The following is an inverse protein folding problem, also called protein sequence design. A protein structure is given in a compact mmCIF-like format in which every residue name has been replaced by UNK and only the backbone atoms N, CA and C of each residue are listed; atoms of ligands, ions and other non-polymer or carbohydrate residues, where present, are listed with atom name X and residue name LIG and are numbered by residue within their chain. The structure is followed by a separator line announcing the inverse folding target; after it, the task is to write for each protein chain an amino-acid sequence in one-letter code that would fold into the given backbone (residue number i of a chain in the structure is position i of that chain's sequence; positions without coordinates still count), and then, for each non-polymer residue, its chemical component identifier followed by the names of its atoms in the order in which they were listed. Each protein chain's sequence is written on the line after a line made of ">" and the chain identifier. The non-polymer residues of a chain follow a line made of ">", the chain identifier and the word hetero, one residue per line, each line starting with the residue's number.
data_IF_509720202811
#
_entry.id   IF_509720202811
#
_cell.length_a   1.000
_cell.length_b   1.000
_cell.length_c   1.000
_cell.angle_alpha   90.00
_cell.angle_beta   90.00
_cell.angle_gamma   90.00
#
_symmetry.space_group_name_H-M   'P 1'
#
loop_
_entity.id
_entity.type
_entity.pdbx_description
1 polymer ?
#
# COMPACT_ATOMS: atom_id res chain seq x y z
N UNK A 1 -15.01 -10.46 -17.60
CA UNK A 1 -14.21 -10.11 -17.95
C UNK A 1 -12.98 -9.22 -17.24
N UNK A 2 -11.48 -9.92 -17.98
CA UNK A 2 -10.47 -9.37 -17.43
C UNK A 2 -10.30 -7.96 -17.17
N UNK A 3 -9.85 -7.32 -16.28
CA UNK A 3 -9.80 -5.87 -15.85
C UNK A 3 -8.17 -5.40 -16.41
N UNK A 4 -8.29 -4.14 -16.91
CA UNK A 4 -6.86 -3.61 -17.72
C UNK A 4 -6.12 -3.03 -16.94
N UNK A 5 -4.83 -2.82 -16.34
CA UNK A 5 -3.83 -2.19 -16.34
C UNK A 5 -3.51 -1.42 -17.20
N UNK A 6 -3.91 -0.80 -18.29
CA UNK A 6 -3.32 0.31 -19.03
C UNK A 6 -3.57 1.61 -18.14
N UNK A 7 -4.84 1.52 -17.42
CA UNK A 7 -4.65 3.06 -16.85
C UNK A 7 -3.63 4.05 -15.92
N UNK A 8 -2.88 2.63 -15.03
CA UNK A 8 -1.80 2.86 -14.30
C UNK A 8 -0.86 3.92 -14.50
N UNK A 9 -0.37 3.72 -15.57
CA UNK A 9 0.60 4.65 -16.05
C UNK A 9 0.62 5.78 -17.21
N UNK A 10 -0.49 6.02 -17.56
CA UNK A 10 -1.20 6.60 -18.45
C UNK A 10 -0.35 8.07 -17.61
N UNK A 11 -0.91 8.65 -16.03
CA UNK A 11 -0.69 10.17 -15.67
C UNK A 11 1.07 9.44 -14.78
N UNK A 12 2.08 10.47 -14.94
CA UNK A 12 3.02 9.67 -14.04
C UNK A 12 2.55 10.05 -12.47
N UNK A 13 3.00 9.20 -11.85
CA UNK A 13 2.91 8.76 -10.09
C UNK A 13 4.05 9.60 -9.59
N UNK A 14 3.72 10.65 -8.68
CA UNK A 14 5.07 11.56 -7.97
C UNK A 14 4.38 11.62 -6.54
N UNK A 15 5.47 11.25 -5.52
CA UNK A 15 5.32 11.40 -4.35
C UNK A 15 5.11 12.88 -3.38
N UNK A 16 4.21 13.13 -3.06
CA UNK A 16 3.82 14.15 -2.55
C UNK A 16 4.64 14.71 -1.20
N UNK A 17 5.72 15.29 -1.07
CA UNK A 17 6.65 15.78 -0.26
C UNK A 17 6.19 16.51 0.97
N UNK A 18 6.86 16.35 1.97
CA UNK A 18 5.96 16.58 3.35
C UNK A 18 6.31 18.00 3.74
N UNK A 19 7.11 18.71 3.15
CA UNK A 19 7.71 20.33 3.15
C UNK A 19 6.93 21.48 2.27
N UNK A 20 6.28 20.53 1.17
CA UNK A 20 5.90 21.59 0.52
C UNK A 20 4.21 21.73 0.72
N UNK A 21 4.05 22.89 1.63
CA UNK A 21 2.54 23.03 1.78
C UNK A 21 2.03 24.16 0.65
N UNK A 22 0.90 23.54 0.57
CA UNK A 22 -0.16 24.21 -0.51
C UNK A 22 -0.41 25.94 -0.06
N UNK A 23 0.45 26.82 -0.14
CA UNK A 23 0.16 28.24 0.68
C UNK A 23 -1.15 29.31 0.13
N UNK A 24 -1.70 28.44 -0.42
CA UNK A 24 -3.21 28.98 -1.11
C UNK A 24 -4.09 29.31 0.28
N UNK A 25 -4.63 30.24 1.00
CA UNK A 25 -5.67 30.18 1.89
C UNK A 25 -7.00 30.18 1.02
N UNK A 26 -6.97 30.39 -0.43
CA UNK A 26 -7.99 29.97 -1.03
C UNK A 26 -8.58 29.03 -1.93
N UNK A 27 -9.65 28.66 -2.01
CA UNK A 27 -10.06 27.70 -2.83
C UNK A 27 -10.04 27.75 -4.20
N UNK A 28 -9.16 27.10 -5.05
CA UNK A 28 -8.85 27.34 -6.41
C UNK A 28 -9.49 26.14 -7.39
N UNK A 29 -11.28 26.24 -6.86
CA UNK A 29 -11.81 25.68 -7.77
C UNK A 29 -12.27 26.36 -9.15
N UNK A 30 -11.87 25.44 -10.05
CA UNK A 30 -12.13 25.75 -11.61
C UNK A 30 -13.01 24.85 -12.24
N UNK A 31 -13.41 25.64 -13.45
CA UNK A 31 -14.33 24.65 -14.54
C UNK A 31 -13.54 24.96 -15.60
N UNK A 32 -13.11 24.10 -16.54
CA UNK A 32 -12.40 23.93 -17.55
C UNK A 32 -13.42 22.96 -18.91
N UNK A 33 -13.56 23.38 -19.65
CA UNK A 33 -14.39 22.16 -20.91
C UNK A 33 -13.15 21.50 -21.26
N UNK A 34 -14.05 20.59 -22.00
CA UNK A 34 -13.01 19.24 -22.18
C UNK A 34 -12.32 19.96 -23.53
N UNK A 35 -12.25 20.54 -24.66
CA UNK A 35 -12.28 21.22 -25.81
C UNK A 35 -10.61 22.27 -25.43
N UNK A 36 -11.05 23.12 -24.44
CA UNK A 36 -9.91 24.01 -24.03
C UNK A 36 -8.70 23.04 -22.67
N UNK A 37 -9.49 22.43 -21.96
CA UNK A 37 -8.66 21.08 -20.99
C UNK A 37 -7.45 20.48 -21.92
N UNK A 38 -7.56 20.77 -23.49
CA UNK A 38 -6.22 19.89 -24.27
C UNK A 38 -5.19 20.47 -24.13
N UNK A 39 -5.61 21.69 -24.53
CA UNK A 39 -4.84 22.97 -24.80
C UNK A 39 -4.33 23.77 -23.38
N UNK A 40 -4.57 22.93 -22.00
CA UNK A 40 -4.35 23.91 -20.88
C UNK A 40 -3.23 23.04 -20.20
N UNK A 41 -2.33 24.11 -19.56
CA UNK A 41 -0.85 23.95 -18.90
C UNK A 41 -1.17 22.86 -17.66
N UNK A 42 -2.75 22.55 -17.17
CA UNK A 42 -2.39 21.99 -16.65
C UNK A 42 -2.22 20.61 -16.32
N UNK A 43 -2.76 20.19 -18.15
CA UNK A 43 -2.50 18.78 -18.59
C UNK A 43 -0.46 18.71 -18.30
N UNK A 44 0.00 19.43 -18.32
CA UNK A 44 1.68 18.91 -17.93
C UNK A 44 1.77 18.88 -16.71
N UNK A 45 1.38 19.48 -15.86
CA UNK A 45 0.92 19.08 -14.08
C UNK A 45 0.62 18.44 -13.22
N UNK A 46 0.28 17.42 -14.27
CA UNK A 46 -0.72 16.58 -13.58
C UNK A 46 -0.24 15.42 -13.25
N UNK A 47 -0.46 15.22 -12.19
CA UNK A 47 0.32 13.57 -10.83
C UNK A 47 -0.79 12.95 -10.52
N UNK A 48 -0.52 11.77 -10.87
CA UNK A 48 -1.45 11.17 -9.88
C UNK A 48 -0.50 11.00 -8.33
N UNK A 49 -1.39 11.28 -7.20
CA UNK A 49 -0.52 10.86 -5.79
C UNK A 49 -0.29 9.33 -6.07
N UNK A 50 1.05 8.90 -5.31
CA UNK A 50 2.06 8.07 -5.43
C UNK A 50 0.77 7.14 -4.68
N UNK A 51 -0.04 7.27 -3.64
CA UNK A 51 -1.17 6.34 -2.89
C UNK A 51 -2.10 5.95 -3.58
N UNK A 52 -2.50 6.59 -4.81
CA UNK A 52 -3.90 6.12 -5.48
C UNK A 52 -3.65 4.50 -6.27
N UNK A 53 -4.83 4.01 -5.85
CA UNK A 53 -5.11 2.65 -6.40
C UNK A 53 -4.32 2.14 -7.16
N UNK A 54 -3.72 1.15 -7.63
CA UNK A 54 -3.43 0.47 -8.85
C UNK A 54 -5.00 0.25 -9.92
N UNK A 55 -4.41 1.27 -11.11
CA UNK A 55 -6.54 1.15 -11.68
C UNK A 55 -6.24 0.36 -11.97
N UNK A 56 -6.32 -1.10 -11.81
CA UNK A 56 -7.07 -1.91 -12.43
C UNK A 56 -8.24 -2.43 -12.47
N UNK A 57 -9.72 -0.81 -12.95
CA UNK A 57 -11.11 -1.36 -12.76
C UNK A 57 -11.68 -0.96 -13.90
N UNK A 58 -11.09 -0.37 -14.77
CA UNK A 58 -11.76 -0.05 -15.91
C UNK A 58 -11.56 -1.02 -17.15
N UNK A 59 -12.48 -2.02 -17.97
CA UNK A 59 -12.37 -2.84 -18.52
C UNK A 59 -12.29 -2.10 -20.37
N UNK A 60 -12.14 -2.41 -21.54
CA UNK A 60 -12.22 -1.46 -22.54
C UNK A 60 -13.50 -1.19 -22.89
N UNK A 61 -14.25 -2.16 -22.53
CA UNK A 61 -15.67 -1.22 -22.36
C UNK A 61 -16.40 -0.48 -21.89
N UNK A 62 -16.15 0.15 -20.63
CA UNK A 62 -16.57 0.78 -19.87
C UNK A 62 -15.24 2.17 -19.83
N UNK A 63 -14.51 1.74 -20.77
CA UNK A 63 -13.65 3.32 -21.01
C UNK A 63 -14.63 3.50 -22.51
N UNK A 64 -14.67 2.93 -23.34
CA UNK A 64 -15.66 2.90 -24.28
C UNK A 64 -16.84 3.91 -23.91
N UNK A 65 -17.69 3.24 -23.13
CA UNK A 65 -18.87 3.58 -22.73
C UNK A 65 -18.76 4.73 -21.77
N UNK A 66 -17.81 5.62 -21.41
CA UNK A 66 -17.09 6.84 -20.63
C UNK A 66 -17.05 7.69 -21.41
N UNK A 67 -16.22 7.50 -22.76
CA UNK A 67 -15.91 8.60 -23.17
C UNK A 67 -17.27 9.04 -24.24
N UNK A 68 -17.94 7.87 -24.97
CA UNK A 68 -19.00 7.80 -25.21
C UNK A 68 -20.35 8.84 -24.11
N UNK A 69 -19.95 8.76 -23.34
CA UNK A 69 -21.22 9.43 -22.32
C UNK A 69 -20.65 10.64 -22.04
N UNK A 70 -19.00 10.98 -22.58
CA UNK A 70 -18.42 12.61 -22.41
C UNK A 70 -19.24 13.49 -23.36
N UNK A 71 -19.44 12.93 -24.92
CA UNK A 71 -19.76 13.48 -25.79
C UNK A 71 -21.39 13.59 -26.10
N UNK A 72 -21.85 12.66 -25.18
CA UNK A 72 -23.58 12.66 -24.92
C UNK A 72 -24.20 13.00 -24.04
N UNK A 73 -23.70 13.26 -22.95
CA UNK A 73 -24.08 13.34 -21.71
C UNK A 73 -24.17 15.11 -21.60
N UNK A 74 -25.04 16.19 -21.15
CA UNK A 74 -23.87 17.53 -20.72
C UNK A 74 -24.11 17.23 -19.81
N UNK A 75 -24.80 16.61 -18.78
CA UNK A 75 -24.62 16.31 -17.17
C UNK A 75 -23.66 14.96 -16.21
N UNK A 76 -22.70 15.14 -17.73
CA UNK A 76 -21.93 14.24 -17.24
C UNK A 76 -21.21 14.57 -16.23
N UNK A 77 -20.89 14.27 -14.97
CA UNK A 77 -20.43 14.63 -13.55
C UNK A 77 -18.51 14.29 -13.76
N UNK A 78 -17.73 15.24 -14.21
CA UNK A 78 -16.04 15.08 -14.30
C UNK A 78 -15.69 15.55 -13.29
N UNK A 79 -16.16 15.26 -12.16
CA UNK A 79 -15.73 15.89 -10.91
C UNK A 79 -13.80 15.52 -10.98
N UNK A 80 -12.79 16.05 -10.45
CA UNK A 80 -11.77 15.49 -10.18
C UNK A 80 -11.26 16.67 -8.63
N UNK A 81 -10.93 15.84 -7.50
CA UNK A 81 -10.50 16.51 -6.36
C UNK A 81 -8.62 16.33 -6.84
N UNK A 82 -8.39 17.66 -5.99
CA UNK A 82 -7.21 17.90 -6.73
C UNK A 82 -6.08 18.01 -5.24
N UNK A 83 -4.73 18.22 -5.07
CA UNK A 83 -3.79 18.90 -4.03
C UNK A 83 -2.85 19.27 -4.71
N UNK A 84 -2.25 20.74 -4.32
CA UNK A 84 -1.39 21.43 -5.38
C UNK A 84 -0.60 21.86 -4.56
N UNK A 85 1.23 21.49 -4.93
CA UNK A 85 2.34 21.78 -3.95
C UNK A 85 2.66 23.05 -4.24
N UNK A 86 3.83 23.36 -3.76
CA UNK A 86 4.26 24.84 -3.96
C UNK A 86 4.97 25.05 -5.30
N UNK A 87 5.04 24.29 -5.97
CA UNK A 87 5.76 24.26 -7.68
C UNK A 87 4.58 24.60 -8.67
N UNK A 88 3.15 24.17 -7.99
CA UNK A 88 2.17 24.20 -9.10
C UNK A 88 2.08 23.21 -9.83
N UNK A 89 2.52 21.40 -8.93
CA UNK A 89 2.40 20.39 -9.30
C UNK A 89 0.50 19.85 -8.93
N UNK A 90 0.19 19.22 -9.96
CA UNK A 90 -1.71 18.78 -9.54
C UNK A 90 -1.48 17.48 -9.50
N UNK A 91 -1.80 17.27 -8.43
CA UNK A 91 -1.72 15.59 -7.62
C UNK A 91 -3.32 15.93 -7.70
N UNK A 92 -3.88 14.51 -8.19
CA UNK A 92 -5.07 13.98 -8.28
C UNK A 92 -5.47 13.06 -7.12
N UNK A 93 -6.11 13.74 -5.95
CA UNK A 93 -6.97 12.68 -4.54
C UNK A 93 -8.34 12.01 -5.32
N UNK A 94 -9.05 12.37 -6.03
CA UNK A 94 -10.32 11.32 -6.90
C UNK A 94 -9.95 11.96 -8.04
N UNK A 95 -10.92 10.96 -8.75
CA UNK A 95 -11.20 10.85 -10.26
C UNK A 95 -9.93 10.47 -11.01
N UNK A 96 -9.01 10.22 -10.80
CA UNK A 96 -8.09 9.39 -11.36
C UNK A 96 -7.68 8.47 -12.28
N UNK A 97 -9.05 7.84 -12.50
CA UNK A 97 -9.67 6.75 -13.45
C UNK A 97 -10.20 7.55 -14.48
N UNK A 98 -11.11 8.91 -14.40
CA UNK A 98 -11.70 9.27 -15.20
C UNK A 98 -10.56 10.54 -16.29
N UNK A 99 -10.09 10.95 -14.98
CA UNK A 99 -8.99 11.82 -16.01
C UNK A 99 -7.63 11.22 -16.64
N UNK A 100 -7.33 10.01 -16.31
CA UNK A 100 -6.53 9.48 -17.12
C UNK A 100 -7.23 8.62 -18.65
N UNK A 101 -8.18 8.19 -18.45
CA UNK A 101 -8.95 7.93 -19.87
C UNK A 101 -9.30 9.57 -20.49
N UNK A 102 -9.46 10.17 -20.25
CA UNK A 102 -9.35 11.97 -21.17
C UNK A 102 -7.98 12.59 -21.30
N UNK A 103 -7.13 12.23 -20.26
CA UNK A 103 -5.71 12.20 -20.89
C UNK A 103 -4.84 11.41 -22.05
N UNK A 104 -5.49 9.96 -21.80
CA UNK A 104 -4.80 9.30 -23.15
C UNK A 104 -5.83 9.36 -23.89
N UNK A 105 -6.49 9.93 -24.35
CA UNK A 105 -7.72 10.34 -25.55
C UNK A 105 -7.36 11.69 -26.30
N UNK A 106 -6.61 12.64 -25.18
CA UNK A 106 -6.50 13.80 -25.76
C UNK A 106 -4.90 13.55 -26.40
N UNK A 107 -4.02 12.90 -25.31
CA UNK A 107 -3.04 12.65 -25.84
C UNK A 107 -2.99 11.64 -27.25
N UNK A 108 -3.69 11.23 -27.66
CA UNK A 108 -4.04 10.43 -28.60
C UNK A 108 -3.30 8.61 -28.25
N UNK A 109 -3.10 8.26 -27.47
CA UNK A 109 -2.77 7.33 -26.78
C UNK A 109 -3.41 5.88 -27.13
N UNK A 110 -4.69 6.37 -27.60
CA UNK A 110 -5.92 5.06 -28.12
C UNK A 110 -5.45 4.91 -29.85
N UNK A 111 -5.20 5.86 -30.23
CA UNK A 111 -4.65 5.88 -31.57
C UNK A 111 -3.22 5.73 -32.47
N UNK A 112 -2.29 6.09 -31.41
CA UNK A 112 -1.05 5.38 -31.45
C UNK A 112 0.03 5.18 -29.99
N UNK A 113 0.22 4.02 -30.05
CA UNK A 113 0.78 3.49 -28.87
C UNK A 113 2.46 4.11 -28.66
N UNK A 114 3.21 4.99 -29.85
CA UNK A 114 4.16 5.38 -29.79
C UNK A 114 4.18 7.06 -29.85
N UNK A 115 3.25 7.79 -29.93
CA UNK A 115 3.19 8.86 -29.80
C UNK A 115 4.27 9.68 -28.50
N UNK A 116 5.07 10.50 -28.97
CA UNK A 116 6.26 11.29 -28.25
C UNK A 116 5.56 11.16 -27.11
N UNK A 117 6.25 10.80 -26.07
CA UNK A 117 5.71 11.32 -24.35
C UNK A 117 5.01 10.12 -23.74
N UNK A 118 3.88 9.20 -25.01
CA UNK A 118 3.09 7.76 -24.24
C UNK A 118 4.56 6.90 -23.65
N UNK A 119 4.13 6.46 -22.76
CA UNK A 119 4.57 5.79 -21.48
C UNK A 119 4.78 3.92 -22.39
N UNK A 120 5.58 3.48 -21.68
CA UNK A 120 6.39 2.40 -22.03
C UNK A 120 4.88 1.37 -21.81
N UNK A 121 4.24 1.22 -22.89
CA UNK A 121 3.42 0.01 -22.97
C UNK A 121 3.28 -1.35 -22.68
N UNK A 122 2.98 -2.14 -21.72
CA UNK A 122 3.25 -3.58 -21.72
C UNK A 122 2.38 -4.44 -23.17
N UNK A 123 2.91 -5.93 -23.41
CA UNK A 123 1.64 -6.34 -24.73
C UNK A 123 0.25 -6.48 -24.41
N UNK A 124 0.19 -6.58 -22.85
CA UNK A 124 -1.53 -7.10 -22.38
C UNK A 124 -1.47 -5.39 -22.76
N UNK A 125 -1.13 -4.14 -22.30
CA UNK A 125 -2.16 -2.67 -22.51
C UNK A 125 -1.51 -2.78 -23.99
N UNK A 126 -1.36 -3.09 -24.70
CA UNK A 126 -0.82 -2.72 -26.07
C UNK A 126 -2.34 -2.92 -26.74
N UNK A 127 -3.01 -4.47 -26.07
CA UNK A 127 -3.76 -5.19 -26.18
C UNK A 127 -4.86 -4.45 -26.41
N UNK A 128 -5.22 -4.30 -24.98
CA UNK A 128 -6.20 -3.05 -24.69
C UNK A 128 -5.99 -2.01 -25.20
N UNK A 129 -5.31 -1.13 -25.74
CA UNK A 129 -5.50 0.23 -26.59
C UNK A 129 -6.05 -0.56 -27.69
N UNK A 130 -5.90 -1.30 -28.79
CA UNK A 130 -6.19 -1.06 -29.73
C UNK A 130 -7.55 -2.30 -29.41
N UNK A 131 -8.29 -2.52 -28.81
CA UNK A 131 -9.47 -2.84 -28.38
C UNK A 131 -10.22 -1.76 -28.14
N UNK A 132 -9.92 -1.07 -27.44
CA UNK A 132 -10.80 0.51 -27.17
C UNK A 132 -10.70 1.27 -28.56
N UNK A 133 -9.23 1.58 -29.44
CA UNK A 133 -9.66 1.81 -31.02
C UNK A 133 -10.92 1.11 -31.41
N UNK A 134 -11.13 -0.15 -31.80
CA UNK A 134 -11.75 -0.49 -32.23
C UNK A 134 -13.49 -0.55 -31.83
N UNK A 135 -13.17 -0.29 -30.50
CA UNK A 135 -14.76 0.00 -30.36
C UNK A 135 -15.02 1.00 -30.16
N UNK A 136 -14.05 2.62 -30.12
CA UNK A 136 -14.19 3.87 -30.30
C UNK A 136 -14.74 4.26 -32.17
N UNK A 137 -13.96 3.93 -32.62
CA UNK A 137 -13.36 4.04 -34.03
C UNK A 137 -13.48 4.80 -34.02
N UNK A 138 -14.07 5.98 -34.90
CA UNK A 138 -13.48 7.46 -35.50
C UNK A 138 -13.66 8.21 -34.18
N UNK A 139 -13.92 7.80 -33.15
CA UNK A 139 -14.24 8.60 -31.81
C UNK A 139 -13.14 8.42 -30.86
N UNK A 140 -11.88 7.73 -31.18
CA UNK A 140 -10.73 7.43 -30.61
C UNK A 140 -9.63 8.60 -31.00
N UNK A 141 -10.10 9.33 -32.33
CA UNK A 141 -9.19 10.64 -31.88
C UNK A 141 -9.73 11.48 -32.23
N UNK A 142 -9.20 11.89 -30.91
CA UNK A 142 -9.43 13.60 -30.08
C UNK A 142 -9.17 14.80 -31.14
N UNK A 143 -8.53 14.79 -31.89
CA UNK A 143 -8.03 15.67 -32.43
C UNK A 143 -9.29 15.60 -34.14
N UNK A 144 -9.11 15.00 -34.46
CA UNK A 144 -10.44 14.36 -35.49
C UNK A 144 -11.89 15.28 -34.98
N UNK A 145 -11.80 14.61 -33.62
CA UNK A 145 -13.33 15.54 -33.02
C UNK A 145 -13.39 16.86 -32.76
N UNK A 146 -11.96 17.23 -32.40
CA UNK A 146 -11.79 18.83 -32.24
C UNK A 146 -12.30 19.58 -33.34
N UNK A 147 -11.86 19.00 -35.21
CA UNK A 147 -11.65 19.70 -36.06
C UNK A 147 -13.15 19.84 -36.56
N UNK A 148 -14.15 18.25 -36.17
CA UNK A 148 -15.71 18.67 -36.37
C UNK A 148 -16.46 19.68 -35.77
N UNK A 149 -16.98 20.67 -36.25
CA UNK A 149 -18.28 21.03 -35.80
C UNK A 149 -18.99 20.75 -34.47
N UNK A 150 -20.03 20.23 -34.99
CA UNK A 150 -21.00 19.27 -33.88
C UNK A 150 -19.76 18.60 -32.49
N UNK A 151 -18.91 17.94 -32.74
CA UNK A 151 -18.22 17.25 -31.73
C UNK A 151 -17.40 18.39 -31.31
N UNK A 152 -16.97 19.43 -31.57
CA UNK A 152 -16.67 20.74 -30.99
C UNK A 152 -17.63 21.46 -30.35
N UNK A 153 -18.37 21.32 -30.01
CA UNK A 153 -19.62 22.26 -29.24
C UNK A 153 -19.38 21.03 -28.28
N UNK A 154 -19.81 20.00 -28.32
CA UNK A 154 -20.38 18.32 -27.57
C UNK A 154 -18.68 18.77 -26.83
N UNK A 155 -17.66 19.09 -27.31
CA UNK A 155 -16.19 18.85 -26.26
C UNK A 155 -15.93 20.28 -25.67
N UNK A 156 -16.51 21.44 -26.16
CA UNK A 156 -16.83 22.61 -25.54
C UNK A 156 -18.14 22.63 -24.27
N UNK A 157 -19.20 21.96 -24.51
CA UNK A 157 -20.18 21.97 -23.70
C UNK A 157 -20.02 21.46 -21.94
N UNK A 158 -18.99 20.01 -22.36
CA UNK A 158 -18.42 18.85 -21.48
C UNK A 158 -17.60 19.65 -20.66
N UNK A 159 -17.91 19.81 -19.14
CA UNK A 159 -16.66 20.47 -18.22
C UNK A 159 -16.61 19.44 -17.52
N UNK A 160 -15.21 19.66 -16.74
CA UNK A 160 -14.56 19.17 -15.70
C UNK A 160 -14.47 20.17 -14.86
N UNK A 161 -15.12 19.82 -13.55
CA UNK A 161 -14.73 20.10 -12.32
C UNK A 161 -13.97 20.11 -11.62
N UNK A 162 -12.77 21.08 -11.33
CA UNK A 162 -11.68 20.73 -10.78
C UNK A 162 -11.65 21.44 -9.09
N UNK A 163 -11.40 20.63 -7.87
CA UNK A 163 -12.01 20.61 -6.58
C UNK A 163 -10.56 20.82 -5.99
N UNK A 164 -10.16 21.81 -5.18
CA UNK A 164 -8.77 21.67 -4.62
C UNK A 164 -9.58 21.18 -3.12
N UNK A 165 -8.35 20.43 -2.83
CA UNK A 165 -7.78 20.36 -1.25
C UNK A 165 -7.15 20.62 -0.06
N UNK A 166 -7.60 21.46 0.01
CA UNK A 166 -6.37 22.52 0.69
C UNK A 166 -5.82 21.46 2.49
N UNK A 167 -4.88 22.02 2.28
CA UNK A 167 -3.63 21.40 3.61
C UNK A 167 -2.79 20.86 3.48
N UNK A 168 -1.84 19.99 4.30
CA UNK A 168 -0.88 19.44 4.17
C UNK A 168 -1.13 17.84 3.01
N UNK A 169 0.48 17.97 2.62
CA UNK A 169 0.60 16.25 2.36
C UNK A 169 -0.18 15.22 2.70
N UNK A 170 -0.50 15.67 4.16
CA UNK A 170 -1.27 14.53 4.78
C UNK A 170 -2.67 14.23 5.15
N UNK A 171 -3.05 15.82 5.45
CA UNK A 171 -4.52 15.65 4.90
C UNK A 171 -5.49 16.03 3.98
N UNK A 172 -4.15 15.64 2.90
CA UNK A 172 -4.62 15.45 1.32
C UNK A 172 -4.42 13.94 1.14
N UNK A 173 -3.64 13.83 1.89
CA UNK A 173 -3.87 11.91 2.42
C UNK A 173 -5.51 11.25 2.86
N UNK A 174 -5.50 11.86 4.00
CA UNK A 174 -6.74 12.06 4.47
C UNK A 174 -7.84 11.85 4.14
N UNK A 175 -8.26 12.96 3.32
CA UNK A 175 -9.22 13.88 2.02
C UNK A 175 -9.04 12.07 1.05
N UNK A 176 -8.29 11.92 0.71
CA UNK A 176 -8.43 10.67 -0.21
C UNK A 176 -8.87 9.29 0.58
N UNK A 177 -8.50 9.10 1.32
CA UNK A 177 -9.56 7.94 2.76
C UNK A 177 -10.70 7.87 2.70
N UNK A 178 -10.91 9.11 3.50
CA UNK A 178 -12.64 9.66 3.60
C UNK A 178 -13.31 9.52 2.14
N UNK A 179 -12.83 10.08 1.34
CA UNK A 179 -13.75 10.18 -0.03
C UNK A 179 -14.09 8.55 -0.60
N UNK A 180 -13.07 7.89 0.00
CA UNK A 180 -12.63 6.69 -0.67
C UNK A 180 -13.45 5.43 0.28
N UNK A 181 -13.82 5.91 1.44
CA UNK A 181 -14.70 4.76 2.37
C UNK A 181 -15.95 5.09 2.07
N UNK A 182 -16.57 5.93 1.48
CA UNK A 182 -18.47 6.30 1.46
C UNK A 182 -18.52 5.91 -0.34
N UNK A 183 -17.59 5.48 -0.94
CA UNK A 183 -17.80 4.67 -2.80
C UNK A 183 -17.81 3.36 -2.74
N UNK A 184 -16.02 3.00 -2.49
CA UNK A 184 -16.07 1.98 -2.68
C UNK A 184 -14.50 1.26 -1.56
N UNK A 185 -15.12 0.88 -0.41
CA UNK A 185 -14.39 0.43 0.22
C UNK A 185 -12.74 -0.05 -0.13
N UNK A 186 -12.01 1.14 0.67
CA UNK A 186 -10.45 0.65 0.25
C UNK A 186 -9.70 -1.18 1.03
N UNK A 187 -9.27 -2.14 -0.12
CA UNK A 187 -8.38 -2.87 0.51
C UNK A 187 -7.81 -2.56 1.71
N UNK A 188 -7.90 -3.34 2.91
CA UNK A 188 -7.15 -2.99 4.00
C UNK A 188 -5.65 -3.20 3.68
N UNK A 189 -4.74 -3.59 2.83
CA UNK A 189 -3.58 -3.23 2.26
C UNK A 189 -3.54 -1.62 1.87
N UNK A 190 -4.22 -1.50 0.80
CA UNK A 190 -4.73 -0.20 0.03
C UNK A 190 -4.56 1.32 1.62
N UNK A 191 -5.76 0.64 2.66
CA UNK A 191 -5.19 1.58 3.62
C UNK A 191 -4.83 1.57 4.39
N UNK A 192 -4.19 0.27 5.02
CA UNK A 192 -2.40 0.39 5.47
C UNK A 192 -1.44 1.28 4.94
N UNK A 193 -1.11 0.88 3.53
CA UNK A 193 -0.17 1.72 2.68
C UNK A 193 -0.68 3.40 3.10
N UNK A 194 -1.91 4.27 2.90
CA UNK A 194 -2.16 5.40 2.94
C UNK A 194 -1.85 5.70 4.27
N UNK A 195 -2.18 5.22 5.59
CA UNK A 195 -2.20 5.82 6.58
C UNK A 195 -0.37 5.55 6.94
N UNK A 196 0.16 4.86 6.57
CA UNK A 196 1.35 4.43 7.46
C UNK A 196 2.81 4.83 6.70
N UNK A 197 2.55 5.36 5.26
CA UNK A 197 3.41 5.86 4.17
C UNK A 197 4.54 6.81 4.78
N UNK A 198 5.61 6.38 4.94
CA UNK A 198 6.65 7.36 5.38
C UNK A 198 7.22 7.00 7.10
N UNK A 199 6.48 5.84 7.19
CA UNK A 199 6.76 5.59 8.93
C UNK A 199 7.56 4.68 8.59
N UNK A 200 9.04 4.09 9.65
CA UNK A 200 9.85 3.12 9.88
C UNK A 200 9.15 1.89 9.66
N UNK A 201 7.93 1.66 10.41
CA UNK A 201 6.86 0.13 10.52
C UNK A 201 6.53 0.28 8.73
N UNK A 202 6.11 1.31 7.78
CA UNK A 202 5.83 0.94 6.22
C UNK A 202 7.16 0.29 5.75
N UNK A 203 8.53 1.01 6.14
CA UNK A 203 9.33 0.58 5.22
C UNK A 203 9.40 -1.10 5.52
N UNK A 204 9.45 -1.10 6.71
CA UNK A 204 10.04 -2.45 6.83
C UNK A 204 9.08 -3.59 6.95
N UNK A 205 7.40 -3.19 6.79
CA UNK A 205 6.56 -4.13 6.16
C UNK A 205 6.36 -4.42 4.63
N UNK A 206 7.33 -3.32 3.74
CA UNK A 206 7.15 -3.10 2.15
C UNK A 206 8.73 -3.95 2.03
N UNK A 207 9.57 -3.89 2.65
CA UNK A 207 10.91 -4.84 2.33
C UNK A 207 10.65 -6.53 2.46
N UNK A 208 9.56 -6.11 3.61
CA UNK A 208 9.49 -8.12 4.24
C UNK A 208 8.51 -8.80 3.07
N UNK A 209 7.31 -7.58 2.72
CA UNK A 209 6.18 -8.76 1.83
C UNK A 209 6.07 -8.16 0.26
N UNK A 210 6.37 -7.48 -0.07
CA UNK A 210 6.78 -6.86 -1.28
C UNK A 210 7.98 -7.36 -2.18
N UNK A 211 8.42 -8.19 -2.33
CA UNK A 211 9.58 -8.73 -2.68
C UNK A 211 10.21 -8.27 -4.55
N UNK A 212 8.85 -8.51 -5.16
CA UNK A 212 9.32 -8.24 -6.39
C UNK A 212 9.21 -6.80 -6.80
N UNK A 213 8.14 -5.94 -6.03
CA UNK A 213 7.78 -4.80 -6.48
C UNK A 213 9.34 -3.43 -5.66
N UNK A 214 10.11 -4.16 -4.81
CA UNK A 214 10.57 -3.54 -3.99
C UNK A 214 11.78 -2.17 -4.16
N UNK A 215 11.83 -1.79 -5.13
CA UNK A 215 12.99 -1.19 -5.94
C UNK A 215 12.91 0.00 -6.12
N UNK A 216 11.82 0.52 -6.00
CA UNK A 216 10.95 1.91 -6.26
C UNK A 216 10.46 2.44 -5.02
N UNK A 217 9.96 1.75 -4.31
CA UNK A 217 9.66 2.52 -2.71
C UNK A 217 10.41 2.78 -1.94
N UNK A 218 11.08 1.69 -1.80
CA UNK A 218 12.28 1.83 -0.75
C UNK A 218 13.48 2.95 -1.66
N UNK A 219 13.42 2.96 -2.56
CA UNK A 219 14.54 4.17 -2.79
C UNK A 219 14.49 5.53 -2.42
N UNK A 220 12.63 5.39 -1.82
CA UNK A 220 12.49 7.14 -1.28
C UNK A 220 13.21 7.25 0.49
N UNK A 221 14.05 6.09 0.45
CA UNK A 221 14.46 6.50 1.86
C UNK A 221 15.67 6.78 2.04
N UNK A 222 16.24 7.17 0.63
CA UNK A 222 17.57 7.68 0.51
C UNK A 222 18.87 7.51 1.20
N UNK A 223 18.81 6.15 1.43
CA UNK A 223 19.89 5.63 2.26
C UNK A 223 20.46 4.80 1.44
N UNK A 224 22.01 5.20 1.89
CA UNK A 224 23.68 4.17 0.94
C UNK A 224 23.26 2.72 1.30
N UNK A 225 22.69 2.05 2.12
CA UNK A 225 22.91 0.74 2.24
C UNK A 225 21.23 0.22 2.04
N UNK A 226 20.88 1.06 1.64
CA UNK A 226 19.45 0.21 0.57
C UNK A 226 19.16 -0.87 0.10
N UNK A 227 20.36 -2.07 -0.54
CA UNK A 227 20.47 -2.81 -0.58
C UNK A 227 20.73 -3.89 0.46
N UNK A 228 21.30 -3.27 1.44
CA UNK A 228 21.44 -4.37 2.44
C UNK A 228 19.92 -4.44 3.38
N UNK A 229 18.96 -3.49 3.17
CA UNK A 229 17.80 -3.48 4.24
C UNK A 229 16.94 -4.47 2.70
N UNK A 230 17.06 -4.69 1.79
CA UNK A 230 15.98 -5.37 0.50
C UNK A 230 16.29 -6.77 0.88
N UNK A 231 17.99 -6.70 0.76
CA UNK A 231 18.37 -8.40 1.19
C UNK A 231 18.05 -8.49 2.51
N UNK A 232 17.94 -7.68 3.73
CA UNK A 232 17.62 -7.97 4.63
C UNK A 232 15.61 -8.27 4.96
N UNK A 233 15.21 -8.02 3.86
CA UNK A 233 13.93 -8.04 4.22
C UNK A 233 13.22 -9.59 3.22
N UNK A 234 14.09 -9.77 2.40
CA UNK A 234 13.93 -11.05 1.92
C UNK A 234 14.12 -12.39 2.76
N UNK A 235 15.68 -12.44 3.35
CA UNK A 235 15.77 -13.29 4.22
C UNK A 235 14.86 -13.04 5.83
N UNK A 236 14.29 -12.38 5.81
CA UNK A 236 12.98 -11.97 7.11
C UNK A 236 11.91 -13.17 6.39
N UNK A 237 11.57 -12.28 5.25
CA UNK A 237 10.51 -12.67 4.89
C UNK A 237 10.52 -14.32 4.61
N UNK A 238 11.74 -15.03 3.32
CA UNK A 238 11.80 -16.29 3.64
C UNK A 238 11.99 -17.16 5.49
N UNK A 239 12.13 -16.40 6.18
CA UNK A 239 12.60 -16.81 7.54
C UNK A 239 11.58 -17.63 8.09
N UNK A 240 10.64 -15.96 7.74
CA UNK A 240 9.19 -15.98 8.30
C UNK A 240 8.11 -16.78 7.78
N UNK A 241 7.92 -16.49 6.36
CA UNK A 241 6.55 -17.30 5.86
C UNK A 241 7.12 -18.67 5.88
N UNK A 242 8.10 -19.13 5.21
CA UNK A 242 9.03 -20.62 4.41
C UNK A 242 8.99 -21.07 5.42
N UNK A 243 9.84 -20.63 6.83
CA UNK A 243 10.82 -21.76 7.97
C UNK A 243 9.74 -21.86 8.96
N UNK A 244 9.11 -20.59 9.27
CA UNK A 244 8.65 -20.48 11.20
C UNK A 244 7.12 -20.85 10.49
N UNK A 245 6.41 -20.75 9.60
CA UNK A 245 4.80 -20.22 9.18
C UNK A 245 4.85 -21.41 8.36
N UNK A 246 5.72 -22.43 7.83
CA UNK A 246 5.43 -23.49 6.15
C UNK A 246 4.66 -22.93 5.33
N UNK A 247 4.85 -21.78 4.75
CA UNK A 247 4.18 -21.67 3.76
C UNK A 247 2.54 -21.47 3.64
N UNK A 248 2.31 -20.37 4.83
CA UNK A 248 0.95 -20.68 5.12
C UNK A 248 0.10 -20.05 3.68
N UNK A 249 -1.44 -20.31 3.82
CA UNK A 249 -2.22 -19.56 2.70
C UNK A 249 -2.68 -18.35 3.41
N UNK A 250 -1.75 -17.65 3.19
CA UNK A 250 -2.23 -16.42 3.41
C UNK A 250 -1.85 -15.31 2.13
N UNK A 251 -2.91 -14.36 2.24
CA UNK A 251 -3.67 -13.31 1.04
C UNK A 251 -2.29 -12.58 1.14
N UNK A 252 -2.22 -11.79 0.65
CA UNK A 252 -1.29 -10.89 0.96
C UNK A 252 -0.92 -9.73 1.93
N UNK A 253 -2.18 -9.36 1.87
CA UNK A 253 -2.93 -8.50 3.03
C UNK A 253 -2.96 -9.20 4.52
N UNK A 254 -3.18 -10.37 4.83
CA UNK A 254 -3.02 -10.84 5.92
C UNK A 254 -1.17 -11.16 6.01
N UNK A 255 -0.49 -11.24 5.17
CA UNK A 255 1.11 -10.94 5.69
C UNK A 255 1.19 -9.98 6.21
N UNK A 256 1.05 -8.50 5.41
CA UNK A 256 1.39 -7.32 6.27
C UNK A 256 0.82 -7.16 7.30
N UNK A 257 -0.68 -7.30 7.59
CA UNK A 257 -1.31 -7.43 8.71
C UNK A 257 -0.50 -8.18 9.67
N UNK A 258 -0.09 -9.54 9.35
CA UNK A 258 1.28 -10.15 9.98
C UNK A 258 2.07 -9.39 10.78
N UNK A 259 2.99 -8.66 9.71
CA UNK A 259 4.41 -7.58 10.22
C UNK A 259 3.94 -6.91 10.90
N UNK A 260 2.50 -6.26 10.84
CA UNK A 260 2.50 -5.22 11.43
C UNK A 260 2.07 -5.31 12.95
N UNK A 261 1.45 -6.26 13.10
CA UNK A 261 1.17 -6.71 14.39
C UNK A 261 2.76 -7.09 15.01
N UNK A 262 3.62 -8.05 14.63
CA UNK A 262 4.42 -8.07 14.91
C UNK A 262 5.13 -6.86 15.24
N UNK A 263 5.38 -5.84 14.34
CA UNK A 263 6.00 -4.36 14.89
C UNK A 263 5.45 -3.70 16.06
N UNK A 264 3.95 -3.90 16.07
CA UNK A 264 3.57 -3.46 17.22
C UNK A 264 3.61 -3.88 18.26
N UNK A 265 4.03 -5.25 18.77
CA UNK A 265 4.17 -5.88 19.77
C UNK A 265 5.72 -5.72 20.42
N UNK A 266 6.62 -5.87 18.88
CA UNK A 266 8.23 -5.18 19.56
C UNK A 266 8.27 -3.89 20.24
N UNK A 267 7.64 -2.87 19.48
CA UNK A 267 7.73 -1.22 20.14
C UNK A 267 6.78 -1.14 21.72
N UNK A 268 5.26 -1.87 22.12
CA UNK A 268 4.44 -1.57 22.42
C UNK A 268 4.18 -0.15 22.12
N UNK A 269 3.17 1.10 22.95
CA UNK A 269 2.82 2.34 22.57
C UNK A 269 3.85 3.13 22.83
N UNK A 270 5.34 2.78 22.50
CA UNK A 270 5.89 3.73 22.44
C UNK A 270 6.94 4.08 21.23
N UNK A 271 5.83 5.62 20.66
CA UNK A 271 6.72 6.73 19.76
C UNK A 271 7.73 7.03 20.22
N UNK A 272 8.81 6.11 20.37
CA UNK A 272 10.10 6.67 21.45
C UNK A 272 10.38 7.55 19.63
N UNK A 273 10.33 9.19 19.76
CA UNK A 273 10.97 10.16 19.27
C UNK A 273 12.86 10.37 19.55
N UNK A 274 13.67 9.32 18.74
CA UNK A 274 14.83 9.24 18.52
C UNK A 274 15.49 10.71 17.97
N UNK A 275 15.59 11.99 18.00
CA UNK A 275 15.57 13.30 17.25
C UNK A 275 17.01 12.81 16.65
N UNK A 276 17.56 12.10 15.81
CA UNK A 276 18.66 12.47 15.57
C UNK A 276 19.91 11.00 14.61
N UNK A 277 18.89 10.30 14.74
CA UNK A 277 19.35 8.47 13.84
C UNK A 277 18.20 8.97 12.16
N UNK A 278 19.22 8.83 10.96
CA UNK A 278 18.75 8.65 9.76
C UNK A 278 17.65 7.54 9.53
N UNK A 279 16.55 8.06 8.62
CA UNK A 279 15.76 7.04 8.68
C UNK A 279 15.79 5.80 8.35
N UNK A 280 16.81 5.62 7.40
CA UNK A 280 17.26 4.40 6.79
C UNK A 280 18.03 3.03 7.65
N UNK A 281 18.66 4.21 8.53
CA UNK A 281 19.21 3.26 9.76
C UNK A 281 18.34 3.01 10.70
N UNK A 282 17.45 3.45 11.24
CA UNK A 282 16.47 2.84 12.00
C UNK A 282 15.39 1.70 11.40
N UNK A 283 15.08 1.88 10.06
CA UNK A 283 14.51 0.78 9.23
C UNK A 283 15.30 -0.51 9.82
N UNK A 284 16.43 -0.23 9.62
CA UNK A 284 17.57 -1.51 9.33
C UNK A 284 17.69 -1.68 10.43
N UNK A 285 18.24 -1.22 11.71
CA UNK A 285 18.11 -1.50 12.97
C UNK A 285 16.54 -1.96 13.40
N UNK A 286 15.55 -1.77 13.13
CA UNK A 286 14.21 -2.49 13.53
C UNK A 286 13.84 -3.90 12.48
N UNK A 287 14.14 -4.00 11.31
CA UNK A 287 14.81 -5.26 10.60
C UNK A 287 15.78 -6.12 11.14
N UNK A 288 16.90 -5.87 11.60
CA UNK A 288 17.59 -6.68 12.17
C UNK A 288 16.69 -7.21 13.61
N UNK A 289 16.46 -6.22 14.80
CA UNK A 289 15.54 -6.91 15.53
C UNK A 289 14.65 -7.85 15.78
N UNK A 290 13.90 -7.48 14.20
CA UNK A 290 12.90 -8.61 14.18
C UNK A 290 13.52 -9.60 13.42
N UNK A 291 14.63 -9.93 12.83
CA UNK A 291 15.32 -10.83 12.64
C UNK A 291 15.50 -11.79 13.82
N UNK A 292 16.34 -10.73 14.57
CA UNK A 292 16.61 -11.78 16.15
C UNK A 292 15.55 -12.44 16.36
N UNK A 293 14.68 -11.91 16.86
CA UNK A 293 13.18 -12.22 17.43
C UNK A 293 12.70 -13.63 16.82
N UNK A 294 12.76 -13.50 15.34
CA UNK A 294 12.19 -14.84 14.72
C UNK A 294 13.42 -15.88 14.78
N UNK A 295 14.56 -16.06 14.85
CA UNK A 295 15.84 -16.53 15.30
C UNK A 295 15.34 -17.13 16.98
N UNK A 296 14.99 -16.78 17.62
CA UNK A 296 14.61 -16.78 19.17
C UNK A 296 13.58 -18.05 18.57
N UNK A 297 12.65 -17.87 17.72
CA UNK A 297 11.47 -18.86 17.79
C UNK A 297 11.65 -19.98 16.94
N UNK A 298 12.32 -19.97 15.50
CA UNK A 298 12.88 -21.39 15.17
C UNK A 298 14.18 -20.90 14.42
N UNK A 299 15.38 -21.25 14.49
CA UNK A 299 16.69 -20.67 13.81
C UNK A 299 16.58 -22.18 12.80
N UNK A 300 17.16 -21.78 11.56
CA UNK A 300 17.17 -21.86 10.52
C UNK A 300 18.20 -23.03 10.47
N UNK A 301 18.50 -24.58 10.44
CA UNK A 301 19.36 -25.68 10.59
C UNK A 301 21.06 -24.99 11.16
N UNK A 302 21.40 -23.66 10.30
CA UNK A 302 22.54 -23.13 10.70
C UNK A 302 23.64 -22.51 10.78
N UNK A 303 22.65 -21.29 11.90
CA UNK A 303 22.70 -20.12 12.86
C UNK A 303 23.17 -21.30 14.52
N UNK A 304 24.43 -21.44 14.08
CA UNK A 304 24.31 -22.50 15.99
C UNK A 304 24.32 -21.24 17.01
N UNK A 305 24.64 -19.59 16.82
CA UNK A 305 24.69 -18.28 17.53
C UNK A 305 23.69 -18.13 18.00
N UNK A 306 22.42 -18.06 17.72
CA UNK A 306 21.41 -17.82 18.23
C UNK A 306 20.54 -18.73 18.83
N UNK A 307 20.41 -18.82 20.21
CA UNK A 307 19.45 -20.30 20.67
C UNK A 307 18.18 -19.84 20.38
N UNK A 308 17.86 -20.79 20.05
CA UNK A 308 16.12 -20.98 19.96
C UNK A 308 15.41 -21.27 20.66
N UNK A 309 14.21 -21.45 20.32
CA UNK A 309 13.37 -21.94 21.52
C UNK A 309 12.35 -23.57 20.69
N UNK A 310 13.28 -23.42 19.42
CA UNK A 310 13.01 -24.81 18.30
C UNK A 310 11.74 -24.98 18.37
N UNK A 311 10.66 -23.84 18.52
CA UNK A 311 9.10 -24.39 18.32
C UNK A 311 8.80 -24.82 17.02
N UNK A 312 7.96 -26.38 17.15
CA UNK A 312 8.11 -26.82 15.61
C UNK A 312 6.22 -25.85 15.10
N UNK A 313 6.65 -25.63 14.07
CA UNK A 313 5.43 -25.12 13.49
C UNK A 313 4.17 -25.63 13.72
N UNK A 314 4.12 -27.04 13.05
CA UNK A 314 2.79 -27.45 12.85
C UNK A 314 1.81 -28.31 14.33
N UNK A 315 2.94 -28.10 15.71
CA UNK A 315 2.74 -28.19 17.02
C UNK A 315 2.22 -26.93 17.47
N UNK A 316 2.62 -26.01 17.16
CA UNK A 316 2.43 -24.62 17.90
C UNK A 316 2.11 -23.74 17.54
N UNK A 317 1.80 -23.81 16.21
CA UNK A 317 1.62 -22.47 14.86
C UNK A 317 0.21 -22.84 14.11
N UNK A 318 -0.59 -24.52 13.96
CA UNK A 318 -1.17 -25.15 13.93
C UNK A 318 -2.57 -26.15 14.56
N UNK A 319 -3.76 -25.81 13.84
CA UNK A 319 -4.64 -26.56 14.79
C UNK A 319 -5.23 -27.16 13.61
N UNK A 320 -5.88 -28.11 12.91
CA UNK A 320 -6.40 -28.88 12.44
C UNK A 320 -5.72 -28.17 10.49
N UNK A 321 -4.31 -28.04 10.38
CA UNK A 321 -3.59 -28.23 9.33
C UNK A 321 -4.13 -26.70 8.68
N UNK A 322 -4.59 -25.89 9.92
CA UNK A 322 -5.27 -24.28 10.01
C UNK A 322 -3.99 -23.74 10.32
N UNK A 323 -3.14 -22.42 10.14
CA UNK A 323 -2.66 -21.84 10.44
C UNK A 323 -2.93 -20.58 11.66
N UNK A 324 -2.74 -20.35 12.96
CA UNK A 324 -3.32 -19.79 13.99
C UNK A 324 -2.40 -18.76 14.20
N UNK A 325 -2.58 -17.84 13.66
CA UNK A 325 -2.14 -16.39 13.76
C UNK A 325 -1.51 -15.67 14.87
N UNK A 326 -2.77 -16.16 16.10
CA UNK A 326 -3.21 -15.97 17.50
C UNK A 326 -2.19 -16.87 18.32
N UNK A 327 -1.68 -17.83 18.11
CA UNK A 327 -0.60 -18.55 18.94
C UNK A 327 0.79 -18.33 18.84
N UNK A 328 0.93 -17.97 17.23
CA UNK A 328 2.03 -17.34 17.00
C UNK A 328 2.58 -16.22 17.24
N UNK A 329 1.39 -15.27 17.63
CA UNK A 329 1.64 -14.06 17.83
C UNK A 329 1.73 -13.75 19.51
N UNK A 330 1.29 -14.99 19.86
CA UNK A 330 1.70 -14.81 21.54
C UNK A 330 2.84 -15.52 21.89
N UNK A 331 3.31 -16.55 20.98
CA UNK A 331 4.74 -16.69 21.54
C UNK A 331 5.75 -15.93 20.78
N UNK A 332 5.33 -14.92 19.62
CA UNK A 332 6.02 -14.04 19.39
C UNK A 332 6.57 -12.75 20.68
N UNK A 333 5.07 -12.63 21.10
CA UNK A 333 5.02 -11.55 22.28
C UNK A 333 6.06 -12.56 23.71
N UNK A 334 5.99 -13.75 23.85
CA UNK A 334 6.57 -14.14 24.65
C UNK A 334 8.28 -13.95 24.62
N UNK A 335 8.56 -14.33 23.62
CA UNK A 335 9.99 -13.63 23.16
C UNK A 335 10.68 -11.97 22.92
N UNK A 336 9.84 -11.73 22.58
CA UNK A 336 9.75 -9.97 22.73
C UNK A 336 10.01 -9.59 24.27
N UNK A 337 9.39 -10.13 25.15
CA UNK A 337 9.45 -10.00 26.68
C UNK A 337 10.79 -10.38 27.29
N UNK A 338 11.32 -11.99 26.86
CA UNK A 338 12.72 -12.06 27.05
C UNK A 338 13.33 -11.87 26.96
N UNK A 339 13.27 -10.81 25.50
CA UNK A 339 14.29 -10.15 25.13
C UNK A 339 14.68 -8.46 25.82
N UNK A 340 13.84 -8.12 26.31
CA UNK A 340 13.53 -6.91 27.19
C UNK A 340 14.29 -7.03 28.16
N UNK A 341 13.69 -7.94 29.47
CA UNK A 341 14.93 -8.16 30.36
C UNK A 341 15.90 -8.44 30.32
N UNK A 342 16.38 -8.08 29.53
CA UNK A 342 17.86 -8.56 28.65
C UNK A 342 18.98 -8.83 29.56
N UNK A 343 19.48 -7.76 30.43
CA UNK A 343 21.02 -8.54 30.80
C UNK A 343 21.24 -9.30 32.20
N UNK A 344 20.19 -9.05 33.29
CA UNK A 344 20.60 -9.62 34.38
C UNK A 344 19.67 -11.20 34.26
N UNK A 345 19.04 -11.53 33.06
CA UNK A 345 18.21 -12.89 32.93
C UNK A 345 19.01 -13.66 31.94
N UNK A 346 20.16 -13.71 31.43
CA UNK A 346 20.88 -14.72 30.19
C UNK A 346 20.52 -16.13 30.74
N UNK A 347 20.90 -16.41 32.14
CA UNK A 347 20.85 -17.89 32.35
C UNK A 347 19.17 -18.50 32.72
N UNK A 348 17.92 -17.28 33.06
CA UNK A 348 16.45 -17.79 32.86
C UNK A 348 16.19 -17.74 31.78
N UNK A 349 16.86 -17.18 30.58
CA UNK A 349 17.03 -17.45 29.24
C UNK A 349 16.69 -19.00 28.36
N UNK A 350 18.10 -19.22 29.41
CA UNK A 350 18.84 -20.97 28.96
C UNK A 350 17.94 -21.68 29.29
N UNK A 351 17.42 -21.51 31.02
CA UNK A 351 16.53 -22.09 31.68
C UNK A 351 14.96 -22.34 31.02
N UNK A 352 14.51 -21.27 30.13
CA UNK A 352 13.71 -21.26 29.56
C UNK A 352 13.62 -21.85 28.78
N UNK A 353 14.26 -21.66 27.78
CA UNK A 353 14.48 -22.51 26.30
C UNK A 353 14.67 -24.12 26.86
N UNK A 354 15.54 -24.37 27.67
CA UNK A 354 15.32 -25.59 28.25
C UNK A 354 14.30 -26.30 28.68
N UNK A 355 13.29 -25.84 29.42
CA UNK A 355 12.09 -25.83 29.66
C UNK A 355 11.12 -26.01 28.41
N UNK A 356 11.04 -25.12 27.59
CA UNK A 356 10.30 -25.49 26.52
C UNK A 356 11.20 -26.86 25.44
N UNK A 357 11.88 -27.11 25.36
CA UNK A 357 12.36 -28.32 24.96
C UNK A 357 11.88 -29.54 25.84
N UNK A 358 12.72 -29.12 26.82
CA UNK A 358 12.42 -30.73 27.47
C UNK A 358 10.74 -31.19 27.68
N UNK A 359 9.53 -30.23 27.29
CA UNK A 359 8.29 -30.44 27.04
C UNK A 359 7.69 -30.93 25.81
N UNK A 360 8.64 -30.88 24.85
CA UNK A 360 7.95 -31.90 23.53
C UNK A 360 7.37 -32.40 23.72
N UNK A 361 6.37 -33.08 24.79
CA UNK A 361 5.28 -34.43 24.74
C UNK A 361 4.30 -33.67 25.45
N UNK A 362 3.87 -32.50 26.08
CA UNK A 362 3.07 -31.75 26.83
C UNK A 362 2.99 -30.67 24.85
N UNK A 363 2.94 -30.41 24.38
CA UNK A 363 2.10 -29.31 23.91
C UNK A 363 0.98 -29.17 23.73
N UNK A 364 0.07 -30.16 23.58
CA UNK A 364 -1.14 -29.88 23.38
C UNK A 364 -1.50 -29.38 24.94
N UNK A 365 -1.05 -29.67 25.78
CA UNK A 365 -1.46 -29.23 27.28
C UNK A 365 -1.07 -27.67 27.62
N UNK A 366 -0.12 -27.39 26.59
CA UNK A 366 0.42 -26.26 26.85
C UNK A 366 -0.45 -24.93 26.08
N UNK A 367 -0.98 -25.57 24.74
CA UNK A 367 -1.63 -24.84 23.61
C UNK A 367 -3.03 -24.53 24.17
N UNK A 368 -3.24 -25.55 24.68
CA UNK A 368 -4.99 -25.67 25.72
C UNK A 368 -4.67 -24.50 26.57
N UNK A 369 -3.55 -24.42 27.32
CA UNK A 369 -3.84 -23.65 28.75
C UNK A 369 -3.16 -22.09 28.24
N UNK A 370 -3.07 -21.98 26.92
CA UNK A 370 -2.71 -20.60 26.28
C UNK A 370 -3.53 -20.37 25.56
N UNK A 371 -4.38 -20.91 25.31
CA UNK A 371 -5.64 -20.48 24.21
C UNK A 371 -6.57 -20.14 25.19
N UNK A 372 -6.53 -20.61 26.54
CA UNK A 372 -7.66 -20.73 27.37
C UNK A 372 -7.28 -19.51 28.44
N UNK A 373 -6.03 -18.82 28.70
CA UNK A 373 -5.22 -18.03 29.03
C UNK A 373 -5.83 -16.41 27.87
N UNK A 374 -5.93 -16.84 26.76
CA UNK A 374 -6.10 -16.04 25.88
C UNK A 374 -7.68 -15.58 25.66
N UNK A 375 -8.51 -16.56 25.81
CA UNK A 375 -9.57 -16.23 26.25
C UNK A 375 -10.59 -15.41 27.21
N UNK A 376 -9.81 -15.45 28.32
CA UNK A 376 -10.01 -14.56 29.32
C UNK A 376 -9.46 -13.32 29.18
N UNK A 377 -8.15 -13.00 28.76
CA UNK A 377 -7.37 -11.68 28.35
C UNK A 377 -8.35 -11.00 27.45
N UNK A 378 -8.95 -11.35 26.27
CA UNK A 378 -9.98 -10.88 25.32
C UNK A 378 -11.51 -10.64 26.26
N UNK A 379 -12.03 -11.78 26.81
CA UNK A 379 -12.89 -10.89 27.59
C UNK A 379 -12.48 -10.08 28.68
N UNK A 380 -11.17 -9.59 29.17
CA UNK A 380 -10.92 -8.71 29.92
C UNK A 380 -11.45 -7.45 29.15
N UNK A 381 -10.56 -7.22 28.29
CA UNK A 381 -10.93 -6.13 27.39
C UNK A 381 -12.05 -5.91 26.96
N UNK A 382 -13.20 -6.57 26.72
CA UNK A 382 -13.98 -6.46 26.16
C UNK A 382 -14.99 -5.94 27.29
N UNK A 383 -14.99 -6.38 28.84
CA UNK A 383 -15.86 -6.08 29.59
C UNK A 383 -15.13 -4.67 30.28
N UNK A 384 -14.02 -4.09 29.94
CA UNK A 384 -14.07 -2.84 30.39
C UNK A 384 -14.30 -1.80 29.64
N UNK A 385 -14.81 -2.23 28.55
CA UNK A 385 -15.62 -0.97 27.97
C UNK A 385 -16.98 -0.83 27.87
N UNK A 386 -17.56 -1.28 28.19
CA UNK A 386 -18.42 -1.70 28.62
C UNK A 386 -19.20 -1.12 30.36
N UNK A 387 -18.72 -0.20 31.31
CA UNK A 387 -18.05 0.62 32.27
C UNK A 387 -18.03 1.99 32.31
N UNK A 388 -18.33 2.54 31.06
CA UNK A 388 -18.46 4.12 31.01
C UNK A 388 -19.58 4.49 30.20
N UNK A 389 -20.22 4.38 31.09
CA UNK A 389 -21.79 5.40 30.54
C UNK A 389 -22.05 5.67 31.87
#
# INVERSE_FOLDING_TARGET
>A
MARTKLLTNIIQRKMMLLDEMSHSNLHNNFEISLYDFANHEILEKLYKADNQRSTECWSPAEIQKFIIKCLNDRNVNLCVRYWKDATGNIYIIDGGHRISIIYAWIKRYFIDEQVAGAPKFTAPQKRDIRQIRNRLGGLADFQELCSDSEFQQKLKSTKINFIEVIGTPEEARKAFCSINSDTKRLDPDEEYHLQNRGSDAFYVIYACCYINDNKSNLAELNYDRINEVITLGEQIHDHLFKIILLEPDLTHGKKIGLVNELLNIMFGDTSQNTVSIDQGQRVENLMLKLRVLLCRIATPAISIRIPSLGLHPKLYFYKDNRFQVTSFLAWFSIVCEIEKDCFEIQNKKIDFIGFTRARRGVESLIEKFLWRLKKLSVSLVAGSNHMSD
#
